data_IF_695587461209
#
_entry.id   IF_695587461209
#
_cell.length_a   1.000
_cell.length_b   1.000
_cell.length_c   1.000
_cell.angle_alpha   90.00
_cell.angle_beta   90.00
_cell.angle_gamma   90.00
#
_symmetry.space_group_name_H-M   'P 1'
#
loop_
_entity.id
_entity.type
_entity.pdbx_description
1 polymer ?
#
# COMPACT_ATOMS: atom_id res chain seq x y z
N UNK A 1 4.03 14.64 4.90
CA UNK A 1 4.78 14.73 3.24
C UNK A 1 4.16 13.92 2.16
N UNK A 2 3.61 13.88 0.87
CA UNK A 2 2.54 13.28 0.32
C UNK A 2 3.76 12.54 -0.58
N UNK A 3 4.46 11.19 -0.55
CA UNK A 3 5.29 10.92 -1.30
C UNK A 3 5.30 10.90 -2.92
N UNK A 4 5.88 11.45 -3.50
CA UNK A 4 6.19 11.39 -5.14
C UNK A 4 5.82 9.68 -5.71
N UNK A 5 5.65 8.85 -4.61
CA UNK A 5 5.72 7.31 -5.37
C UNK A 5 4.59 7.09 -5.93
N UNK A 6 3.90 7.35 -5.59
CA UNK A 6 2.30 7.73 -6.82
C UNK A 6 1.87 8.79 -7.37
N UNK A 7 2.29 8.42 -8.46
CA UNK A 7 2.52 9.81 -9.85
C UNK A 7 0.73 9.80 -9.90
N UNK A 8 -0.01 10.50 -9.70
CA UNK A 8 -1.69 10.82 -9.56
C UNK A 8 -1.57 11.77 -10.43
N UNK A 9 -2.61 11.52 -11.54
CA UNK A 9 -2.94 12.36 -12.89
C UNK A 9 -2.70 14.21 -12.12
N UNK A 10 -2.52 14.95 -13.01
CA UNK A 10 -2.71 16.31 -12.91
C UNK A 10 -4.06 16.43 -12.13
N UNK A 11 -3.55 17.08 -10.66
CA UNK A 11 -4.82 17.91 -10.24
C UNK A 11 -5.27 16.58 -9.36
N UNK A 12 -5.07 15.63 -8.81
CA UNK A 12 -5.66 14.97 -8.37
C UNK A 12 -4.66 14.36 -7.19
N UNK A 13 -4.91 14.51 -6.25
CA UNK A 13 -4.09 14.13 -4.72
C UNK A 13 -5.57 13.54 -3.40
N UNK A 14 -4.73 12.10 -3.30
CA UNK A 14 -5.23 11.30 -2.90
C UNK A 14 -4.50 10.79 -1.80
N UNK A 15 -4.65 10.99 -0.38
CA UNK A 15 -3.93 11.19 0.77
C UNK A 15 -4.45 9.72 1.53
N UNK A 16 -4.89 8.96 0.92
CA UNK A 16 -4.96 7.57 1.35
C UNK A 16 -5.02 6.65 0.20
N UNK A 17 -4.41 5.43 0.51
CA UNK A 17 -3.95 4.29 -0.45
C UNK A 17 -5.04 2.72 0.44
N UNK A 18 -5.65 2.57 -0.64
CA UNK A 18 -5.96 0.98 0.00
C UNK A 18 -5.34 -0.36 -0.30
N UNK A 19 -4.11 -0.12 -0.23
CA UNK A 19 -3.18 -1.11 0.20
C UNK A 19 -3.29 -1.94 1.35
N UNK A 20 -3.55 -1.69 2.50
CA UNK A 20 -4.05 -2.01 3.67
C UNK A 20 -4.85 -1.46 4.33
N UNK A 21 -6.19 -1.83 4.90
CA UNK A 21 -6.80 -0.56 5.91
C UNK A 21 -6.99 -2.16 6.52
N UNK A 22 -7.10 -1.49 7.99
CA UNK A 22 -7.28 -1.76 9.22
C UNK A 22 -8.39 -1.90 10.03
N UNK A 23 -9.75 -1.88 10.11
CA UNK A 23 -10.75 -1.23 10.87
C UNK A 23 -11.22 -2.43 11.91
N UNK A 24 -12.00 -1.78 12.84
CA UNK A 24 -13.22 -2.57 14.01
C UNK A 24 -13.92 -3.26 13.16
N UNK A 25 -14.56 -4.03 13.80
CA UNK A 25 -15.93 -4.95 13.21
C UNK A 25 -17.15 -3.16 13.32
N UNK A 26 -18.18 -3.30 11.69
CA UNK A 26 -18.52 -2.34 12.09
C UNK A 26 -17.99 -0.90 12.13
N UNK A 27 -17.19 -0.43 11.64
CA UNK A 27 -16.47 0.64 11.30
C UNK A 27 -17.60 1.99 10.37
N UNK A 28 -17.82 2.96 11.27
CA UNK A 28 -18.97 3.92 10.65
C UNK A 28 -18.25 4.22 9.13
N UNK A 29 -16.94 4.69 8.80
CA UNK A 29 -16.51 5.31 8.19
C UNK A 29 -16.84 3.89 6.36
N UNK A 30 -15.84 2.60 7.02
CA UNK A 30 -16.51 1.63 6.25
C UNK A 30 -18.03 1.51 5.59
N UNK A 31 -19.04 1.87 6.54
CA UNK A 31 -19.92 1.44 6.25
C UNK A 31 -20.85 2.78 5.15
N UNK A 32 -20.40 3.98 5.34
CA UNK A 32 -20.66 4.81 5.04
C UNK A 32 -19.83 5.00 3.13
N UNK A 33 -18.48 4.50 3.45
CA UNK A 33 -18.00 4.18 1.96
C UNK A 33 -19.08 3.04 1.01
N UNK A 34 -19.13 2.31 1.73
CA UNK A 34 -19.65 0.97 0.74
C UNK A 34 -21.08 1.48 0.55
N UNK A 35 -21.98 2.58 1.42
CA UNK A 35 -23.39 2.92 1.08
C UNK A 35 -23.17 3.77 -0.33
N UNK A 36 -21.99 4.19 -0.09
CA UNK A 36 -21.82 5.38 -1.19
C UNK A 36 -21.30 4.30 -2.64
N UNK A 37 -20.53 3.59 -2.76
CA UNK A 37 -20.11 2.97 -3.66
C UNK A 37 -21.14 1.98 -4.27
N UNK A 38 -22.11 1.25 -3.47
CA UNK A 38 -23.34 0.81 -3.71
C UNK A 38 -24.42 1.82 -4.46
N UNK A 39 -24.98 3.14 -3.94
CA UNK A 39 -25.59 3.60 -4.76
C UNK A 39 -25.19 4.15 -5.81
N UNK A 40 -23.79 4.62 -5.98
CA UNK A 40 -22.76 4.64 -7.34
C UNK A 40 -23.12 3.73 -8.59
N UNK A 41 -22.86 2.47 -7.58
CA UNK A 41 -23.29 1.25 -8.98
C UNK A 41 -24.86 0.98 -9.38
N UNK A 42 -25.59 1.56 -8.60
CA UNK A 42 -26.91 0.84 -8.72
C UNK A 42 -27.31 2.35 -9.84
N UNK A 43 -26.56 3.27 -10.06
CA UNK A 43 -26.88 4.04 -11.53
C UNK A 43 -25.81 4.33 -12.18
N UNK A 44 -24.31 3.55 -11.87
CA UNK A 44 -23.48 3.76 -13.30
C UNK A 44 -22.99 2.14 -13.15
N UNK A 45 -23.09 2.42 -14.69
CA UNK A 45 -22.65 0.90 -15.01
C UNK A 45 -21.10 1.08 -15.61
N UNK A 46 -20.38 2.01 -15.32
CA UNK A 46 -18.59 2.26 -15.26
C UNK A 46 -18.62 3.51 -14.54
N UNK A 47 -16.80 3.58 -14.69
CA UNK A 47 -15.98 4.27 -13.14
C UNK A 47 -15.59 5.15 -14.30
N UNK A 48 -15.74 6.27 -14.18
CA UNK A 48 -14.88 7.32 -14.91
C UNK A 48 -13.63 7.62 -13.95
N UNK A 49 -12.82 7.54 -13.18
CA UNK A 49 -11.90 7.19 -12.30
C UNK A 49 -11.49 5.95 -11.57
N UNK A 50 -10.51 5.61 -11.65
CA UNK A 50 -9.73 3.95 -11.48
C UNK A 50 -9.45 4.16 -9.84
N UNK A 51 -9.55 5.34 -9.50
CA UNK A 51 -9.23 5.26 -7.72
C UNK A 51 -10.21 6.39 -6.95
N UNK A 52 -11.71 6.00 -7.68
CA UNK A 52 -12.83 6.26 -7.29
C UNK A 52 -12.69 6.03 -5.66
N UNK A 53 -12.74 4.71 -5.49
CA UNK A 53 -12.94 4.57 -3.81
C UNK A 53 -12.04 5.27 -2.81
N UNK A 54 -10.59 5.83 -3.55
CA UNK A 54 -9.75 6.54 -2.58
C UNK A 54 -10.49 7.78 -2.53
N UNK A 55 -10.55 8.49 -3.37
CA UNK A 55 -11.00 10.07 -3.59
C UNK A 55 -12.29 9.92 -2.41
N UNK A 56 -13.29 8.89 -2.87
CA UNK A 56 -14.15 9.17 -1.76
C UNK A 56 -13.90 9.27 -0.55
N UNK A 57 -13.03 8.38 0.33
CA UNK A 57 -12.75 8.13 1.03
C UNK A 57 -12.00 9.44 1.74
N UNK A 58 -11.28 10.30 0.77
CA UNK A 58 -10.31 11.21 1.16
C UNK A 58 -11.49 12.21 1.00
N UNK A 59 -12.28 12.38 0.55
CA UNK A 59 -13.61 13.01 0.62
C UNK A 59 -14.71 13.01 1.88
N UNK A 60 -14.75 12.05 2.24
CA UNK A 60 -15.40 11.58 3.41
C UNK A 60 -14.44 11.99 4.80
N UNK A 61 -13.55 11.83 4.59
CA UNK A 61 -12.61 12.13 6.12
C UNK A 61 -12.41 13.50 6.31
N UNK A 62 -12.46 14.50 4.65
CA UNK A 62 -12.18 15.64 4.94
C UNK A 62 -13.29 16.56 4.99
N UNK A 63 -14.53 16.24 4.43
CA UNK A 63 -15.59 16.98 4.13
C UNK A 63 -16.44 16.46 5.70
N UNK A 64 -17.21 15.42 6.11
CA UNK A 64 -18.17 14.70 7.16
C UNK A 64 -17.35 14.63 8.53
N UNK A 65 -16.05 14.98 8.45
CA UNK A 65 -15.67 15.00 10.20
C UNK A 65 -16.48 14.41 11.05
N UNK A 66 -16.48 12.77 10.98
CA UNK A 66 -16.94 12.13 11.32
C UNK A 66 -16.84 12.35 13.17
N UNK A 67 -17.10 12.75 14.02
CA UNK A 67 -17.53 13.27 15.35
C UNK A 67 -16.76 11.32 16.06
N UNK A 68 -15.64 12.38 16.87
CA UNK A 68 -14.75 11.19 17.27
C UNK A 68 -14.24 10.19 16.69
N UNK A 69 -14.16 10.39 15.56
CA UNK A 69 -13.57 9.28 14.27
C UNK A 69 -11.90 9.53 14.50
N UNK A 70 -10.85 8.68 15.01
CA UNK A 70 -9.85 8.83 14.69
C UNK A 70 -9.18 7.65 14.45
N UNK A 71 -7.79 7.96 13.53
CA UNK A 71 -7.06 7.26 12.48
C UNK A 71 -5.40 7.03 12.57
N UNK A 72 -4.93 6.21 12.41
CA UNK A 72 -3.73 6.53 12.66
C UNK A 72 -2.83 6.42 11.24
N UNK A 73 -2.52 7.17 10.69
CA UNK A 73 -2.11 7.44 8.81
C UNK A 73 -0.09 6.83 9.13
N UNK A 74 0.04 6.10 8.49
CA UNK A 74 1.26 5.55 7.95
C UNK A 74 1.50 5.97 6.93
N UNK A 75 2.89 5.88 6.71
CA UNK A 75 3.59 5.95 5.40
C UNK A 75 3.07 5.15 4.34
N UNK A 76 3.32 5.93 3.07
CA UNK A 76 2.42 4.87 2.14
C UNK A 76 3.89 4.27 1.32
N UNK A 77 4.78 5.00 1.72
CA UNK A 77 5.96 3.89 1.06
C UNK A 77 6.81 2.90 1.80
N UNK A 78 6.81 2.96 3.10
CA UNK A 78 7.36 2.19 4.84
C UNK A 78 6.49 0.66 3.99
N UNK A 79 5.80 0.06 3.34
CA UNK A 79 5.07 -0.92 3.14
C UNK A 79 6.12 -1.86 1.59
N UNK A 80 6.70 -0.77 0.98
CA UNK A 80 7.13 -1.18 -0.20
C UNK A 80 8.51 -0.89 0.29
N UNK A 81 8.88 -0.44 1.05
CA UNK A 81 10.66 -0.36 1.21
C UNK A 81 11.55 -1.85 1.40
N UNK A 82 11.18 -3.00 1.35
CA UNK A 82 11.30 -4.31 1.70
C UNK A 82 11.12 -4.68 -0.25
N UNK A 83 10.03 -4.05 -0.83
CA UNK A 83 9.71 -4.59 -1.97
C UNK A 83 11.22 -3.73 -3.20
N UNK A 84 11.36 -2.41 -2.98
CA UNK A 84 12.36 -1.88 -3.39
C UNK A 84 14.05 -1.95 -3.25
N UNK A 85 14.23 -2.57 -2.08
CA UNK A 85 15.98 -3.06 -1.24
C UNK A 85 15.39 -4.29 -1.96
N UNK A 86 15.02 -5.09 -2.71
CA UNK A 86 14.82 -6.57 -3.24
C UNK A 86 15.11 -6.33 -4.91
N UNK A 87 14.25 -4.98 -5.03
CA UNK A 87 14.12 -4.78 -7.17
C UNK A 87 15.56 -4.32 -6.96
N UNK A 88 16.22 -3.56 -6.49
CA UNK A 88 17.87 -2.51 -6.75
C UNK A 88 18.85 -3.64 -5.75
N UNK A 89 18.83 -4.65 -5.34
CA UNK A 89 19.57 -5.98 -5.08
C UNK A 89 20.44 -5.57 -3.91
N UNK A 90 19.75 -4.69 -2.81
CA UNK A 90 20.64 -4.38 -1.59
C UNK A 90 21.42 -5.31 -1.21
N UNK A 91 21.92 -4.76 0.37
CA UNK A 91 22.60 -5.52 0.59
C UNK A 91 21.80 -6.24 1.82
N UNK A 92 22.29 -7.53 2.33
CA UNK A 92 21.25 -8.51 3.43
C UNK A 92 21.07 -7.73 4.57
N UNK A 93 21.90 -6.77 4.98
CA UNK A 93 21.72 -6.15 6.30
C UNK A 93 21.06 -4.85 6.03
N UNK A 94 20.60 -4.31 5.19
CA UNK A 94 19.75 -3.20 4.72
C UNK A 94 18.21 -3.98 4.78
N UNK A 95 18.24 -5.11 3.97
CA UNK A 95 16.48 -5.65 4.07
C UNK A 95 16.38 -6.07 5.49
N UNK A 96 17.21 -7.01 6.14
CA UNK A 96 17.05 -7.11 7.55
C UNK A 96 16.80 -6.02 8.67
N UNK A 97 17.16 -4.79 8.41
CA UNK A 97 17.07 -3.63 8.99
C UNK A 97 15.34 -3.09 8.41
N UNK A 98 15.41 -3.06 7.46
CA UNK A 98 13.87 -2.95 7.07
C UNK A 98 12.29 -3.79 7.64
N UNK A 99 13.01 -4.95 7.83
CA UNK A 99 11.84 -6.15 7.95
C UNK A 99 11.90 -5.97 9.74
N UNK A 100 12.95 -5.63 10.44
CA UNK A 100 13.01 -4.90 11.75
C UNK A 100 12.04 -3.68 11.88
N UNK A 101 12.43 -2.68 11.33
CA UNK A 101 11.47 -1.48 11.35
C UNK A 101 10.28 -1.27 10.93
N UNK A 102 10.30 -2.28 10.16
CA UNK A 102 8.43 -1.95 9.12
C UNK A 102 7.64 -3.31 9.26
N UNK A 103 6.90 -2.78 10.08
CA UNK A 103 5.84 -4.24 10.64
C UNK A 103 5.07 -5.05 9.36
N UNK A 104 5.00 -4.22 8.47
CA UNK A 104 4.32 -4.48 7.39
C UNK A 104 4.70 -4.55 6.04
N UNK A 105 4.83 -5.33 5.19
CA UNK A 105 5.92 -5.44 3.95
C UNK A 105 4.29 -5.62 2.57
N UNK A 106 4.59 -4.73 1.73
CA UNK A 106 3.59 -4.87 -0.09
C UNK A 106 4.78 -5.89 -0.27
N UNK A 107 4.81 -6.77 -1.14
CA UNK A 107 5.51 -7.14 -2.37
C UNK A 107 4.70 -7.45 -3.79
N UNK A 108 5.85 -7.16 -4.64
CA UNK A 108 5.18 -7.28 -5.50
C UNK A 108 5.72 -8.62 -6.45
N UNK A 109 4.86 -9.53 -7.50
CA UNK A 109 5.37 -10.92 -7.76
C UNK A 109 6.09 -10.40 -9.13
N UNK A 110 6.19 -9.12 -10.12
CA UNK A 110 6.65 -8.85 -10.78
C UNK A 110 7.87 -7.86 -10.57
N UNK A 111 8.63 -8.59 -10.01
CA UNK A 111 10.35 -8.57 -10.26
C UNK A 111 11.09 -8.05 -11.63
N UNK A 112 12.17 -7.69 -12.28
CA UNK A 112 12.58 -7.65 -13.06
C UNK A 112 13.45 -9.26 -13.25
N UNK A 113 13.20 -9.78 -14.76
CA UNK A 113 13.48 -10.99 -14.47
C UNK A 113 15.08 -11.03 -14.89
N UNK A 114 15.75 -9.99 -15.34
CA UNK A 114 17.66 -9.99 -14.93
C UNK A 114 18.12 -9.82 -14.02
N UNK A 115 17.12 -9.56 -12.87
CA UNK A 115 17.63 -9.64 -11.39
C UNK A 115 17.48 -11.36 -11.16
N UNK A 116 16.32 -12.01 -11.27
CA UNK A 116 16.53 -13.06 -10.80
C UNK A 116 17.57 -14.08 -11.28
N UNK A 117 18.46 -13.76 -12.35
CA UNK A 117 19.40 -14.86 -13.11
C UNK A 117 20.46 -14.78 -12.24
N UNK A 118 20.94 -13.79 -11.24
CA UNK A 118 21.53 -14.13 -10.34
C UNK A 118 21.89 -15.09 -9.35
N UNK A 119 22.19 -15.94 -8.95
CA UNK A 119 21.97 -16.72 -7.88
C UNK A 119 21.96 -16.17 -6.11
N UNK A 120 23.01 -15.44 -6.32
CA UNK A 120 23.43 -14.68 -5.27
C UNK A 120 22.63 -13.12 -4.30
N UNK A 121 21.79 -13.17 -5.43
CA UNK A 121 20.79 -12.05 -5.44
C UNK A 121 20.06 -11.79 -3.82
N UNK A 122 19.53 -10.42 -3.55
CA UNK A 122 18.88 -10.29 -2.59
C UNK A 122 17.57 -11.20 -2.36
N UNK A 123 16.56 -11.01 -3.74
CA UNK A 123 15.53 -11.88 -4.23
C UNK A 123 15.80 -13.55 -4.21
N UNK A 124 16.65 -13.82 -4.46
CA UNK A 124 16.81 -15.45 -4.58
C UNK A 124 16.93 -15.71 -2.94
N UNK A 125 17.76 -15.13 -2.11
CA UNK A 125 17.89 -15.27 -1.04
C UNK A 125 16.49 -15.34 0.36
N UNK A 126 15.94 -14.26 -0.40
CA UNK A 126 14.80 -13.95 0.28
C UNK A 126 13.31 -14.96 0.34
N UNK A 127 13.82 -15.86 -0.96
CA UNK A 127 13.07 -17.08 -1.78
C UNK A 127 13.36 -18.22 -0.89
N UNK A 128 14.30 -18.20 -0.59
CA UNK A 128 15.49 -19.93 -0.29
C UNK A 128 15.22 -19.23 1.43
N UNK A 129 14.77 -18.67 1.96
CA UNK A 129 14.75 -18.52 3.07
C UNK A 129 13.30 -18.60 3.59
N UNK A 130 12.25 -18.67 2.87
CA UNK A 130 11.33 -18.37 3.32
C UNK A 130 11.03 -17.08 3.49
N UNK A 131 11.50 -16.27 3.01
CA UNK A 131 11.02 -14.07 3.66
C UNK A 131 12.05 -14.25 5.21
N UNK A 132 12.91 -14.79 5.50
CA UNK A 132 13.82 -14.95 6.95
C UNK A 132 14.92 -13.82 6.78
N UNK A 133 15.57 -14.30 5.72
CA UNK A 133 17.38 -13.81 6.11
C UNK A 133 18.14 -14.26 6.66
N UNK A 134 17.20 -15.45 6.84
CA UNK A 134 18.34 -16.24 7.82
C UNK A 134 19.72 -16.36 7.18
N UNK A 135 20.53 -16.58 7.85
CA UNK A 135 21.85 -17.37 6.78
C UNK A 135 21.71 -18.40 6.80
N UNK A 136 21.66 -19.73 5.81
CA UNK A 136 21.18 -21.01 5.88
C UNK A 136 22.90 -21.59 5.56
#
# INVERSE_FOLDING_TARGET
MVSDYFRWGKGVRVNWLNSIIKVPKHDVLMHLLWDILNEYWSNENRYEYYYLSQVLFDEIINREKIPNYSYLSVSDTDPHALQFAIAKNAQVSVAKKIMKEIPIHKLTYKFPSQKSAQENNLLNKFIRTNGTLQEV
#
